data_IF_482256152795
#
_entry.id   IF_482256152795
#
_cell.length_a   1.000
_cell.length_b   1.000
_cell.length_c   1.000
_cell.angle_alpha   90.00
_cell.angle_beta   90.00
_cell.angle_gamma   90.00
#
_symmetry.space_group_name_H-M   'P 1'
#
loop_
_entity.id
_entity.type
_entity.pdbx_description
1 polymer ?
#
# COMPACT_ATOMS: atom_id res chain seq x y z
N UNK A 1 -15.90 -5.01 -9.31
CA UNK A 1 -14.26 -5.23 -8.44
C UNK A 1 -13.16 -4.96 -9.65
N UNK A 2 -13.08 -3.67 -10.61
CA UNK A 2 -11.92 -4.02 -11.51
C UNK A 2 -10.37 -4.12 -10.78
N UNK A 3 -10.24 -5.32 -11.20
CA UNK A 3 -8.30 -5.60 -11.04
C UNK A 3 -8.00 -4.76 -11.06
N UNK A 4 -6.86 -4.42 -10.59
CA UNK A 4 -5.73 -3.15 -10.67
C UNK A 4 -4.99 -4.26 -11.41
N UNK A 5 -4.30 -3.79 -12.20
CA UNK A 5 -3.75 -4.55 -12.79
C UNK A 5 -2.14 -4.55 -12.36
N UNK A 6 -1.77 -5.97 -11.87
CA UNK A 6 -0.22 -5.50 -11.35
C UNK A 6 0.73 -4.56 -12.15
N UNK A 7 0.76 -4.47 -13.22
CA UNK A 7 1.51 -3.47 -13.83
C UNK A 7 1.31 -1.93 -13.36
N UNK A 8 0.25 -1.91 -12.53
CA UNK A 8 0.21 0.12 -12.25
C UNK A 8 1.12 0.03 -11.13
N UNK A 9 1.12 -1.47 -10.16
CA UNK A 9 2.07 -1.05 -9.03
C UNK A 9 3.44 -1.11 -9.27
N UNK A 10 3.72 -1.68 -10.27
CA UNK A 10 5.27 -1.99 -10.27
C UNK A 10 5.80 -0.71 -11.28
N UNK A 11 4.87 0.00 -11.76
CA UNK A 11 4.90 1.41 -12.70
C UNK A 11 5.05 2.27 -11.51
N UNK A 12 4.27 2.26 -10.64
CA UNK A 12 4.35 3.50 -9.67
C UNK A 12 5.42 3.37 -8.39
N UNK A 13 6.39 2.22 -7.87
CA UNK A 13 7.57 1.72 -7.99
C UNK A 13 8.53 2.06 -8.66
N UNK A 14 8.69 2.16 -9.95
CA UNK A 14 9.56 2.42 -10.92
C UNK A 14 9.35 3.90 -11.29
N UNK A 15 8.94 5.03 -10.55
CA UNK A 15 8.32 6.30 -10.35
C UNK A 15 8.93 6.97 -8.44
N UNK A 16 9.03 5.94 -7.74
CA UNK A 16 9.39 6.55 -6.84
C UNK A 16 8.16 6.63 -5.87
N UNK A 17 7.13 6.28 -5.87
CA UNK A 17 5.74 6.77 -5.69
C UNK A 17 5.33 5.72 -4.31
N UNK A 18 5.19 5.77 -3.49
CA UNK A 18 5.15 5.53 -2.39
C UNK A 18 3.31 4.67 -2.40
N UNK A 19 3.23 3.68 -1.77
CA UNK A 19 1.78 3.08 -1.98
C UNK A 19 1.65 2.44 -0.36
N UNK A 20 -0.04 2.96 -0.34
CA UNK A 20 -0.64 2.50 1.21
C UNK A 20 -1.63 1.24 0.47
N UNK A 21 -1.88 -0.03 1.45
CA UNK A 21 -2.84 -0.96 1.38
C UNK A 21 -4.09 -0.17 2.46
N UNK A 22 -5.29 -0.20 1.93
CA UNK A 22 -6.37 0.61 2.25
C UNK A 22 -7.71 -0.31 2.19
N UNK A 23 -8.19 -0.97 3.04
CA UNK A 23 -8.93 -2.18 2.85
C UNK A 23 -10.76 -1.57 2.40
N UNK A 24 -10.88 -0.18 2.93
CA UNK A 24 -12.24 0.77 2.87
C UNK A 24 -12.83 0.09 3.67
N UNK A 25 -12.25 -0.32 5.16
CA UNK A 25 -13.56 -0.76 5.68
C UNK A 25 -14.83 -0.04 6.31
N UNK A 26 -15.96 -0.59 6.70
CA UNK A 26 -17.12 0.13 6.68
C UNK A 26 -17.87 -0.13 8.08
N UNK A 27 -16.94 -1.44 8.39
CA UNK A 27 -17.15 -1.68 9.87
C UNK A 27 -15.79 -2.62 10.28
N UNK A 28 -15.42 -3.05 11.72
CA UNK A 28 -14.44 -3.85 12.05
C UNK A 28 -13.34 -4.71 11.75
N UNK A 29 -15.01 -5.61 10.76
CA UNK A 29 -14.14 -6.99 10.52
C UNK A 29 -13.54 -6.59 9.36
N UNK A 30 -14.10 -5.08 8.04
CA UNK A 30 -13.46 -5.24 7.38
C UNK A 30 -11.71 -4.56 7.16
N UNK A 31 -11.12 -4.61 8.24
CA UNK A 31 -9.84 -4.14 8.84
C UNK A 31 -8.85 -5.43 8.52
N UNK A 32 -9.50 -6.80 8.40
CA UNK A 32 -9.09 -8.09 7.94
C UNK A 32 -8.51 -8.32 6.21
N UNK A 33 -9.36 -7.59 5.57
CA UNK A 33 -8.86 -7.16 4.43
C UNK A 33 -7.28 -6.87 3.99
N UNK A 34 -6.88 -6.48 4.87
CA UNK A 34 -5.71 -6.07 4.30
C UNK A 34 -4.85 -7.08 3.78
N UNK A 35 -5.04 -8.38 4.29
CA UNK A 35 -4.16 -9.53 4.06
C UNK A 35 -4.32 -9.73 2.24
N UNK A 36 -5.72 -9.16 1.36
CA UNK A 36 -6.01 -9.18 -0.04
C UNK A 36 -4.40 -8.03 -0.37
N UNK A 37 -5.04 -6.80 -0.06
CA UNK A 37 -3.51 -5.81 0.16
C UNK A 37 -2.21 -6.75 -0.27
N UNK A 38 -2.06 -7.09 1.03
CA UNK A 38 -0.67 -7.69 1.00
C UNK A 38 -0.60 -8.67 -0.17
N UNK A 39 -1.10 -9.51 -0.36
CA UNK A 39 -0.91 -10.37 -1.59
C UNK A 39 -0.96 -9.46 -2.97
N UNK A 40 -1.94 -8.67 -2.89
CA UNK A 40 -1.59 -7.68 -4.43
C UNK A 40 0.04 -7.09 -4.10
N UNK A 41 0.21 -6.45 -3.41
CA UNK A 41 1.70 -5.75 -3.45
C UNK A 41 2.64 -7.04 -3.90
N UNK A 42 2.78 -8.23 -3.30
CA UNK A 42 3.61 -9.09 -3.60
C UNK A 42 3.41 -9.64 -4.71
N UNK A 43 2.35 -9.67 -5.92
CA UNK A 43 2.43 -9.92 -7.29
C UNK A 43 2.48 -8.50 -7.73
N UNK A 44 2.71 -7.41 -7.32
CA UNK A 44 3.10 -6.12 -7.77
C UNK A 44 4.85 -6.23 -7.53
N UNK A 45 5.21 -6.94 -7.02
CA UNK A 45 6.76 -6.61 -6.62
C UNK A 45 6.97 -5.44 -6.18
N UNK A 46 6.51 -5.30 -5.25
CA UNK A 46 6.45 -4.13 -4.10
C UNK A 46 7.04 -4.86 -2.77
N UNK A 47 8.58 -4.05 -1.76
CA UNK A 47 9.05 -4.13 -1.06
C UNK A 47 8.41 -3.83 -0.09
N UNK A 48 8.85 -3.87 1.00
CA UNK A 48 8.41 -3.18 2.56
C UNK A 48 8.59 -1.71 2.40
N UNK A 49 9.55 -1.48 1.84
CA UNK A 49 9.94 -0.02 1.71
C UNK A 49 9.81 1.00 0.91
N UNK A 50 8.58 -0.29 0.03
CA UNK A 50 7.48 1.06 -1.05
C UNK A 50 6.37 0.95 -0.28
N UNK A 51 5.87 0.10 0.25
CA UNK A 51 4.42 0.34 1.44
C UNK A 51 4.36 0.89 2.74
N UNK A 52 3.74 2.10 3.03
CA UNK A 52 3.73 2.80 4.13
C UNK A 52 3.37 2.57 5.74
N UNK A 53 2.42 1.25 4.80
CA UNK A 53 2.12 0.48 6.19
C UNK A 53 2.86 -0.62 7.07
N UNK A 54 4.41 -0.69 6.77
CA UNK A 54 5.16 -0.93 7.23
C UNK A 54 6.00 -0.38 8.11
N UNK A 55 6.04 1.25 7.78
CA UNK A 55 6.95 1.96 7.96
C UNK A 55 6.26 1.94 10.05
N UNK A 56 7.49 3.00 10.75
CA UNK A 56 6.82 3.42 11.78
C UNK A 56 6.22 4.97 11.48
N UNK A 57 5.72 4.74 13.07
CA UNK A 57 4.97 5.76 13.12
C UNK A 57 5.46 7.46 12.98
N UNK A 58 6.94 7.37 13.34
CA UNK A 58 7.53 9.03 13.02
C UNK A 58 7.82 8.88 11.61
N UNK A 59 8.50 7.75 10.89
CA UNK A 59 8.80 7.54 9.35
C UNK A 59 7.41 8.31 8.68
N UNK A 60 6.17 7.62 8.94
CA UNK A 60 5.19 8.07 8.17
C UNK A 60 4.42 9.75 8.52
N UNK A 61 5.03 9.95 9.85
CA UNK A 61 4.53 11.19 9.76
C UNK A 61 5.44 12.17 9.18
N UNK A 62 6.59 12.01 8.95
CA UNK A 62 7.57 12.52 7.85
C UNK A 62 6.98 12.85 6.42
N UNK A 63 6.93 11.73 6.28
CA UNK A 63 6.27 11.42 4.81
C UNK A 63 4.96 12.74 4.79
N UNK A 64 4.11 12.93 6.14
CA UNK A 64 3.02 13.93 5.51
C UNK A 64 3.58 14.72 5.85
N UNK A 65 4.75 15.65 6.37
CA UNK A 65 4.73 17.08 6.70
C UNK A 65 5.73 17.44 5.20
N UNK A 66 6.09 16.50 4.88
CA UNK A 66 6.73 17.48 3.00
C UNK A 66 5.25 17.51 1.91
N UNK A 67 5.60 19.22 1.97
CA UNK A 67 4.39 19.78 1.37
C UNK A 67 4.85 19.55 -0.14
#
# INVERSE_FOLDING_TARGET
>A
MERIPAGFLKYAKEKGVKLAICPDAHRVEGLQDVKYGVGIARKGWLEATDVINTFDVDQVYEIFKQK
#
